data_IF_167502156821
#
_entry.id   IF_167502156821
#
_cell.length_a   1.000
_cell.length_b   1.000
_cell.length_c   1.000
_cell.angle_alpha   90.00
_cell.angle_beta   90.00
_cell.angle_gamma   90.00
#
_symmetry.space_group_name_H-M   'P 1'
#
loop_
_entity.id
_entity.type
_entity.pdbx_description
1 polymer ?
#
# COMPACT_ATOMS: atom_id res chain seq x y z
N UNK A 1 5.61 7.92 -9.62
CA UNK A 1 6.07 6.92 -10.65
C UNK A 1 5.18 7.41 -11.86
N UNK A 2 5.19 7.22 -13.49
CA UNK A 2 4.01 8.02 -13.80
C UNK A 2 2.51 7.50 -13.97
N UNK A 3 1.65 8.50 -13.95
CA UNK A 3 0.38 7.45 -13.36
C UNK A 3 -0.17 6.92 -15.29
N UNK A 4 0.37 5.60 -16.12
CA UNK A 4 0.10 5.21 -17.13
C UNK A 4 -0.97 4.96 -17.01
N UNK A 5 -2.71 5.58 -18.11
CA UNK A 5 -3.64 4.93 -18.38
C UNK A 5 -3.33 4.17 -19.26
N UNK A 6 -3.38 2.27 -18.65
CA UNK A 6 -3.42 1.36 -19.80
C UNK A 6 -4.06 1.22 -20.78
N UNK A 7 -5.49 2.16 -20.46
CA UNK A 7 -6.56 1.79 -21.85
C UNK A 7 -5.93 2.71 -22.80
N UNK A 8 -5.34 3.55 -22.65
CA UNK A 8 -4.94 5.09 -23.96
C UNK A 8 -3.41 4.53 -23.93
N UNK A 9 -2.54 3.48 -23.51
CA UNK A 9 -1.41 2.78 -23.98
C UNK A 9 -1.80 1.77 -24.76
N UNK A 10 -2.51 1.12 -24.56
CA UNK A 10 -3.14 0.04 -25.30
C UNK A 10 -4.10 0.28 -26.94
N UNK A 11 -4.71 1.37 -26.85
CA UNK A 11 -5.40 2.54 -27.92
C UNK A 11 -4.54 2.88 -28.65
N UNK A 12 -3.70 3.83 -28.57
CA UNK A 12 -2.32 4.24 -28.70
C UNK A 12 -1.49 2.69 -29.84
N UNK A 13 -1.12 1.89 -28.90
CA UNK A 13 -0.30 0.65 -29.48
C UNK A 13 -1.62 0.01 -30.85
N UNK A 14 -2.74 -0.33 -30.76
CA UNK A 14 -3.10 -0.85 -31.75
C UNK A 14 -4.07 0.19 -33.04
N UNK A 15 -3.81 1.15 -32.17
CA UNK A 15 -4.10 2.20 -33.74
C UNK A 15 -2.58 2.60 -34.42
N UNK A 16 -1.71 2.88 -33.94
CA UNK A 16 0.08 2.49 -34.52
C UNK A 16 -0.25 0.87 -35.27
N UNK A 17 -0.41 0.20 -34.91
CA UNK A 17 -0.44 -1.09 -35.59
C UNK A 17 -1.31 -0.96 -36.98
N UNK A 18 -2.43 -0.21 -36.36
CA UNK A 18 -3.64 0.02 -37.79
C UNK A 18 -2.79 0.74 -39.40
N UNK A 19 -2.04 1.59 -38.24
CA UNK A 19 -1.30 2.15 -39.74
C UNK A 19 -0.84 1.85 -40.47
N UNK A 20 -0.01 1.06 -39.86
CA UNK A 20 1.41 0.29 -40.32
C UNK A 20 0.82 -0.68 -41.12
N UNK A 21 0.16 -1.76 -40.65
CA UNK A 21 -0.87 -2.65 -41.21
C UNK A 21 -1.70 -2.00 -42.91
N UNK A 22 -2.40 -1.35 -42.91
CA UNK A 22 -2.97 -0.45 -43.37
C UNK A 22 -1.65 0.08 -44.73
N UNK A 23 -0.45 0.51 -44.51
CA UNK A 23 -0.05 0.99 -45.55
C UNK A 23 0.98 -0.28 -46.12
N UNK A 24 1.18 -1.40 -45.58
CA UNK A 24 1.74 -2.71 -46.48
C UNK A 24 0.14 -3.08 -47.25
N UNK A 25 -0.65 -3.25 -46.50
CA UNK A 25 -1.93 -3.98 -47.65
C UNK A 25 -1.96 -2.45 -48.86
N UNK A 26 -1.77 -1.33 -48.83
CA UNK A 26 -1.96 -0.73 -49.72
C UNK A 26 -1.12 -0.22 -50.72
N UNK A 27 0.17 -1.03 -50.28
CA UNK A 27 1.62 -0.41 -51.09
C UNK A 27 1.48 0.25 -52.32
N UNK A 28 0.47 0.27 -53.10
CA UNK A 28 0.22 0.62 -54.13
C UNK A 28 0.25 2.28 -54.30
N UNK A 29 -0.28 2.96 -53.26
CA UNK A 29 -0.71 3.93 -52.62
C UNK A 29 0.78 4.32 -51.90
N UNK A 30 0.72 6.06 -52.11
CA UNK A 30 1.16 6.88 -51.22
C UNK A 30 0.54 7.79 -50.21
N UNK A 31 0.82 7.50 -48.69
CA UNK A 31 0.30 7.91 -47.93
C UNK A 31 0.81 8.81 -47.17
N UNK A 32 0.71 10.21 -46.84
CA UNK A 32 1.17 11.20 -46.18
C UNK A 32 0.75 11.03 -44.51
N UNK A 33 1.54 11.73 -43.66
CA UNK A 33 1.69 11.39 -42.28
C UNK A 33 -0.23 11.92 -41.52
N UNK A 34 -0.67 13.08 -42.36
CA UNK A 34 -1.93 13.69 -42.51
C UNK A 34 -3.20 12.71 -43.14
N UNK A 35 -2.69 12.00 -43.69
CA UNK A 35 -3.56 10.68 -44.29
C UNK A 35 -3.68 9.86 -43.20
N UNK A 36 -2.83 9.50 -42.82
CA UNK A 36 -2.35 8.04 -41.82
C UNK A 36 -3.01 8.64 -40.30
N UNK A 37 -3.02 10.02 -40.06
CA UNK A 37 -3.99 10.65 -39.01
C UNK A 37 -5.77 10.20 -38.86
N UNK A 38 -6.05 11.11 -40.30
CA UNK A 38 -7.25 10.23 -40.34
C UNK A 38 -7.49 9.04 -40.63
N UNK A 39 -6.49 8.05 -40.95
CA UNK A 39 -7.01 6.44 -41.04
C UNK A 39 -7.35 6.19 -39.36
N UNK A 40 -6.16 6.56 -38.64
CA UNK A 40 -6.16 6.26 -37.18
C UNK A 40 -7.88 6.68 -36.32
N UNK A 41 -8.13 8.13 -36.90
CA UNK A 41 -9.98 8.36 -36.16
C UNK A 41 -10.34 7.25 -36.81
N UNK A 42 -10.87 6.91 -37.52
CA UNK A 42 -11.47 6.12 -38.44
C UNK A 42 -11.53 4.29 -37.76
N UNK A 43 -10.42 3.98 -37.15
CA UNK A 43 -10.19 2.73 -36.11
C UNK A 43 -11.02 2.50 -35.67
N UNK A 44 -11.71 3.34 -34.75
CA UNK A 44 -12.38 2.93 -32.90
C UNK A 44 -14.06 2.35 -33.87
N UNK A 45 -14.46 3.07 -34.80
CA UNK A 45 -16.02 2.48 -35.50
C UNK A 45 -15.40 1.54 -36.56
N UNK A 46 -14.70 1.45 -37.21
CA UNK A 46 -14.11 -0.02 -37.97
C UNK A 46 -13.62 -0.79 -37.09
N UNK A 47 -13.00 -1.07 -35.99
CA UNK A 47 -12.88 -2.15 -35.46
C UNK A 47 -11.79 -3.24 -36.51
N UNK A 48 -10.96 -2.71 -37.10
CA UNK A 48 -9.95 -3.63 -37.91
C UNK A 48 -9.95 -5.07 -37.65
N UNK A 49 -9.43 -4.79 -36.29
CA UNK A 49 -8.77 -5.92 -35.41
C UNK A 49 -9.70 -7.21 -34.47
N UNK A 50 -11.01 -6.64 -34.90
CA UNK A 50 -12.48 -7.52 -33.79
C UNK A 50 -12.09 -6.80 -32.84
N UNK A 51 -12.70 -7.36 -31.79
CA UNK A 51 -12.34 -7.32 -30.54
C UNK A 51 -11.32 -7.82 -29.90
N UNK A 52 -10.20 -8.25 -30.39
CA UNK A 52 -8.93 -8.45 -29.64
C UNK A 52 -8.30 -7.16 -28.83
N UNK A 53 -8.76 -6.35 -29.31
CA UNK A 53 -8.08 -4.62 -28.75
C UNK A 53 -8.77 -4.79 -27.33
N UNK A 54 -9.99 -4.91 -27.60
CA UNK A 54 -10.54 -4.98 -26.34
C UNK A 54 -10.59 -5.54 -25.36
N UNK A 55 -10.27 -6.68 -26.10
CA UNK A 55 -10.37 -8.26 -24.40
C UNK A 55 -9.06 -7.96 -24.01
N UNK A 56 -7.96 -8.11 -24.76
CA UNK A 56 -6.60 -8.35 -24.64
C UNK A 56 -6.45 -6.42 -23.35
N UNK A 57 -6.92 -5.26 -23.84
CA UNK A 57 -6.63 -3.91 -22.60
C UNK A 57 -7.48 -4.11 -21.67
N UNK A 58 -8.88 -5.14 -21.44
CA UNK A 58 -9.29 -5.12 -20.43
C UNK A 58 -9.03 -6.44 -19.77
N UNK A 59 -8.16 -7.33 -19.75
CA UNK A 59 -7.83 -8.38 -19.30
C UNK A 59 -6.77 -7.74 -19.10
N UNK A 60 -5.46 -7.09 -19.50
CA UNK A 60 -3.99 -6.70 -19.04
C UNK A 60 -4.14 -5.52 -18.12
N UNK A 61 -5.34 -4.72 -18.14
CA UNK A 61 -5.82 -3.83 -16.67
C UNK A 61 -5.83 -4.44 -15.92
N UNK A 62 -6.91 -5.38 -15.84
CA UNK A 62 -7.58 -6.25 -14.79
C UNK A 62 -6.50 -6.84 -13.85
N UNK A 63 -5.51 -7.27 -14.53
CA UNK A 63 -4.79 -8.27 -13.83
C UNK A 63 -3.15 -6.80 -13.51
N UNK A 64 -3.23 -5.91 -14.25
CA UNK A 64 -2.18 -5.06 -13.26
C UNK A 64 -2.94 -4.67 -11.99
N UNK A 65 -3.58 -4.04 -12.20
CA UNK A 65 -4.41 -3.27 -10.82
C UNK A 65 -5.41 -4.37 -9.58
N UNK A 66 -5.39 -5.56 -10.36
CA UNK A 66 -5.33 -6.64 -9.03
C UNK A 66 -4.31 -6.93 -8.58
N UNK A 67 -2.88 -7.14 -9.16
CA UNK A 67 -1.42 -6.78 -8.65
C UNK A 67 -1.21 -5.90 -8.05
N UNK A 68 -1.41 -4.41 -8.16
CA UNK A 68 -1.16 -3.06 -7.61
C UNK A 68 -2.13 -3.15 -6.29
N UNK A 69 -3.48 -3.14 -6.55
CA UNK A 69 -3.79 -3.87 -5.04
C UNK A 69 -3.68 -4.43 -4.36
N UNK A 70 -3.59 -5.89 -4.77
CA UNK A 70 -3.00 -6.20 -3.17
C UNK A 70 -1.82 -6.76 -2.75
N UNK A 71 -0.66 -5.86 -3.89
CA UNK A 71 0.84 -5.56 -2.90
C UNK A 71 0.68 -4.50 -1.87
N UNK A 72 -0.46 -3.30 -2.36
CA UNK A 72 -0.58 -1.97 -1.74
C UNK A 72 -1.33 -2.67 -0.67
N UNK A 73 -2.23 -3.65 -0.72
CA UNK A 73 -2.81 -4.05 1.00
C UNK A 73 -2.12 -5.07 1.72
N UNK A 74 -1.17 -5.75 1.18
CA UNK A 74 -0.05 -5.77 2.04
C UNK A 74 0.89 -4.87 2.95
N UNK A 75 1.10 -3.76 1.99
CA UNK A 75 1.93 -2.47 2.69
C UNK A 75 1.02 -1.99 4.07
N UNK A 76 -0.33 -1.38 3.81
CA UNK A 76 -1.48 -1.56 4.92
C UNK A 76 -1.69 -1.69 5.79
N UNK A 77 -1.57 -3.15 5.64
CA UNK A 77 -2.05 -3.94 6.54
C UNK A 77 -0.32 -4.47 7.31
N UNK A 78 0.60 -3.87 6.89
CA UNK A 78 1.91 -4.39 7.71
C UNK A 78 1.99 -2.45 8.27
N UNK A 79 1.75 -1.44 7.62
CA UNK A 79 1.64 -0.41 8.71
C UNK A 79 0.38 -0.12 9.41
N UNK A 80 -1.01 -0.91 9.30
CA UNK A 80 -1.98 -0.92 10.26
C UNK A 80 -1.17 -1.84 11.85
N UNK A 81 -0.65 -3.42 11.41
CA UNK A 81 0.15 -3.74 12.71
C UNK A 81 0.74 -3.00 13.45
N UNK A 82 2.04 -2.06 12.38
CA UNK A 82 3.00 -1.37 13.30
C UNK A 82 2.64 -0.35 13.82
N UNK A 83 1.63 0.23 13.76
CA UNK A 83 0.82 1.80 14.22
C UNK A 83 0.16 1.34 15.27
N UNK A 84 -0.44 -0.33 15.66
CA UNK A 84 -1.08 -0.64 16.27
C UNK A 84 0.17 -0.73 17.44
N UNK A 85 1.36 -1.33 17.33
CA UNK A 85 1.77 -1.54 18.16
C UNK A 85 2.71 -0.69 19.54
N UNK A 86 2.32 0.70 18.62
CA UNK A 86 2.86 1.72 19.38
C UNK A 86 1.92 1.99 20.26
N UNK A 87 0.54 1.33 20.80
CA UNK A 87 -0.39 2.12 21.31
C UNK A 87 0.01 1.43 23.12
N UNK A 88 0.08 2.50 23.99
CA UNK A 88 0.34 1.95 25.42
C UNK A 88 -0.80 1.59 26.16
N UNK A 89 -0.53 0.54 27.06
CA UNK A 89 -1.46 -0.16 28.16
C UNK A 89 -1.98 0.88 28.47
N UNK A 90 -3.52 0.86 29.22
CA UNK A 90 -4.10 1.54 30.21
C UNK A 90 -3.07 1.76 31.46
N UNK A 91 -3.57 2.42 32.58
CA UNK A 91 -3.42 1.96 33.64
C UNK A 91 -4.00 1.28 34.55
N UNK A 92 -5.21 0.81 34.00
CA UNK A 92 -6.02 -0.11 34.26
C UNK A 92 -5.32 -1.54 34.30
N UNK A 93 -4.80 -1.74 32.89
CA UNK A 93 -4.58 -2.84 32.25
C UNK A 93 -3.24 -3.27 32.95
N UNK A 94 -2.04 -2.24 33.29
CA UNK A 94 -1.00 -2.19 34.13
C UNK A 94 -1.30 -2.68 35.19
N UNK A 95 -2.22 -2.48 36.40
CA UNK A 95 -2.62 -3.13 37.75
C UNK A 95 -2.90 -4.20 37.37
N UNK A 96 -4.16 -4.79 36.44
CA UNK A 96 -4.51 -6.13 36.23
C UNK A 96 -3.24 -6.99 35.95
N UNK A 97 -2.92 -6.95 34.93
CA UNK A 97 -1.51 -7.52 34.95
C UNK A 97 -0.63 -7.76 35.90
N UNK A 98 -0.24 -6.80 36.54
CA UNK A 98 1.08 -6.62 37.73
C UNK A 98 0.01 -7.75 38.99
N UNK A 99 -1.24 -7.40 38.86
CA UNK A 99 -2.50 -8.32 40.10
C UNK A 99 -2.08 -10.11 39.32
N UNK A 100 -2.50 -10.02 37.96
CA UNK A 100 -1.76 -11.43 37.52
C UNK A 100 -0.79 -12.13 37.92
N UNK A 101 0.43 -11.21 37.27
CA UNK A 101 1.69 -11.66 37.76
C UNK A 101 2.13 -11.69 39.00
N UNK A 102 2.78 -10.87 39.07
CA UNK A 102 3.09 -10.59 40.57
C UNK A 102 2.90 -10.42 41.73
N UNK A 103 1.57 -10.23 42.16
CA UNK A 103 0.70 -10.26 43.23
C UNK A 103 1.21 -11.63 43.96
N UNK A 104 0.89 -12.82 43.62
CA UNK A 104 1.00 -13.91 44.08
C UNK A 104 2.44 -13.94 45.16
N UNK A 105 3.31 -13.46 44.27
CA UNK A 105 4.71 -13.34 45.54
C UNK A 105 4.46 -12.17 46.47
N UNK A 106 3.89 -11.05 46.30
CA UNK A 106 3.79 -10.06 47.53
C UNK A 106 3.07 -10.47 48.08
N UNK A 107 1.94 -12.21 47.81
CA UNK A 107 1.37 -12.43 49.35
C UNK A 107 1.56 -13.58 49.81
N UNK A 108 3.25 -13.94 49.28
CA UNK A 108 4.08 -14.83 50.20
C UNK A 108 3.70 -16.32 49.79
N UNK A 109 2.73 -16.41 48.51
CA UNK A 109 2.58 -17.72 47.86
C UNK A 109 4.06 -17.67 46.64
N UNK A 110 4.25 -19.21 46.76
CA UNK A 110 5.37 -19.68 45.83
C UNK A 110 5.26 -18.90 44.36
N UNK A 111 6.30 -18.70 43.92
CA UNK A 111 6.41 -18.59 42.70
C UNK A 111 6.19 -18.99 41.31
N UNK A 112 6.01 -20.58 41.96
CA UNK A 112 5.22 -21.52 40.92
C UNK A 112 4.05 -21.41 40.41
N UNK A 113 3.17 -20.48 41.12
CA UNK A 113 2.06 -20.75 41.28
C UNK A 113 1.39 -19.57 40.30
N UNK A 114 1.01 -20.16 38.93
CA UNK A 114 0.40 -19.15 37.70
C UNK A 114 -0.90 -19.21 38.07
N UNK A 115 -1.19 -17.79 37.23
CA UNK A 115 -2.76 -17.65 37.04
C UNK A 115 -3.42 -18.49 36.59
N UNK A 116 -4.75 -18.19 36.87
CA UNK A 116 -6.08 -19.25 35.49
C UNK A 116 -6.07 -18.90 35.10
N UNK A 117 -6.43 -19.75 33.77
CA UNK A 117 -6.71 -19.55 32.61
C UNK A 117 -7.62 -18.56 32.06
N UNK A 118 -8.80 -18.37 32.49
CA UNK A 118 -9.96 -17.52 32.08
C UNK A 118 -9.38 -16.04 33.34
N UNK A 119 -8.96 -16.25 34.02
CA UNK A 119 -8.61 -14.78 34.93
C UNK A 119 -7.41 -14.10 33.65
N UNK A 120 -6.26 -14.95 33.37
CA UNK A 120 -5.84 -14.57 32.23
C UNK A 120 -6.29 -14.00 30.84
N UNK A 121 -7.49 -14.72 30.19
CA UNK A 121 -7.92 -14.37 29.68
C UNK A 121 -8.87 -12.90 29.45
N UNK A 122 -9.32 -12.85 30.69
CA UNK A 122 -10.15 -11.94 30.94
C UNK A 122 -9.65 -10.73 31.19
N UNK A 123 -8.41 -10.71 31.90
CA UNK A 123 -7.34 -9.14 31.76
C UNK A 123 -6.72 -8.78 30.57
N UNK A 124 -6.23 -10.09 29.54
CA UNK A 124 -5.82 -9.61 28.22
C UNK A 124 -6.83 -9.12 27.51
N UNK A 125 -8.36 -9.69 27.31
CA UNK A 125 -9.36 -9.05 26.45
C UNK A 125 -9.95 -8.04 27.04
N UNK A 126 -9.73 -7.21 28.43
CA UNK A 126 -9.92 -6.48 28.93
C UNK A 126 -8.81 -4.95 28.30
N UNK A 127 -6.90 -5.34 28.55
CA UNK A 127 -6.49 -4.95 28.18
C UNK A 127 -5.97 -4.51 26.40
N UNK A 128 -6.40 -5.74 25.87
CA UNK A 128 -6.40 -5.76 24.30
C UNK A 128 -7.94 -5.01 23.48
N UNK A 129 -8.72 -4.55 24.32
CA UNK A 129 -9.65 -4.15 23.83
C UNK A 129 -9.91 -3.05 22.77
N UNK A 130 -8.80 -2.30 22.51
CA UNK A 130 -8.63 -1.64 21.33
C UNK A 130 -8.01 -1.94 20.63
N UNK A 131 -7.23 -3.11 20.27
CA UNK A 131 -7.05 -4.28 19.26
C UNK A 131 -7.97 -4.53 19.12
N UNK A 132 -8.79 -5.49 19.20
CA UNK A 132 -10.38 -6.36 19.38
C UNK A 132 -10.86 -5.10 18.35
N UNK A 133 -10.89 -3.89 18.31
CA UNK A 133 -11.90 -3.01 17.61
C UNK A 133 -11.33 -3.48 16.09
N UNK A 134 -10.62 -3.93 16.05
CA UNK A 134 -9.96 -3.90 14.31
C UNK A 134 -10.49 -5.09 13.69
N UNK A 135 -10.85 -6.16 14.55
CA UNK A 135 -11.14 -7.28 14.30
C UNK A 135 -12.44 -7.42 13.47
N UNK A 136 -13.41 -6.77 13.11
CA UNK A 136 -14.33 -7.01 11.79
C UNK A 136 -13.61 -6.51 10.81
N UNK A 137 -13.31 -5.18 10.40
CA UNK A 137 -12.88 -4.96 9.71
C UNK A 137 -11.29 -5.69 9.09
N UNK A 138 -10.60 -6.06 9.69
CA UNK A 138 -9.39 -6.81 9.51
C UNK A 138 -9.70 -8.32 8.93
N UNK A 139 -10.70 -9.21 9.03
CA UNK A 139 -11.56 -10.25 8.90
C UNK A 139 -12.03 -9.75 7.78
N UNK A 140 -12.94 -8.65 6.96
CA UNK A 140 -13.38 -8.20 5.49
C UNK A 140 -12.24 -8.26 5.03
N UNK A 141 -11.20 -7.36 5.51
CA UNK A 141 -9.54 -7.21 4.56
C UNK A 141 -8.66 -8.67 4.11
N UNK A 142 -9.29 -9.80 5.19
CA UNK A 142 -8.00 -10.79 4.73
C UNK A 142 -9.12 -11.74 4.00
N UNK A 143 -10.61 -11.72 3.89
CA UNK A 143 -11.61 -11.82 2.88
C UNK A 143 -11.63 -11.47 1.47
N UNK A 144 -11.21 -10.32 1.53
CA UNK A 144 -10.69 -9.40 0.16
C UNK A 144 -9.40 -9.86 -0.55
N UNK A 145 -8.41 -10.20 0.43
CA UNK A 145 -6.98 -10.58 -0.16
C UNK A 145 -7.15 -12.01 -0.85
N UNK A 146 -8.16 -12.40 -0.32
CA UNK A 146 -7.75 -13.84 -0.21
C UNK A 146 -8.73 -13.93 -1.67
N UNK A 147 -9.94 -13.47 -1.71
CA UNK A 147 -10.89 -13.22 -2.86
C UNK A 147 -9.63 -12.75 -4.56
N UNK A 148 -8.84 -12.09 -3.93
CA UNK A 148 -7.92 -11.32 -4.96
C UNK A 148 -6.80 -12.01 -5.39
N UNK A 149 -6.42 -12.61 -4.06
CA UNK A 149 -5.51 -13.87 -4.75
C UNK A 149 -5.83 -15.03 -5.86
N UNK A 150 -7.10 -15.34 -5.48
CA UNK A 150 -7.45 -16.32 -6.30
C UNK A 150 -7.79 -15.87 -7.52
N UNK A 151 -8.28 -14.64 -7.90
CA UNK A 151 -8.49 -14.07 -9.29
C UNK A 151 -7.02 -14.20 -10.12
N UNK A 152 -5.55 -13.57 -8.98
CA UNK A 152 -4.16 -13.36 -9.40
C UNK A 152 -3.87 -14.49 -10.35
N UNK A 153 -4.15 -15.76 -9.08
CA UNK A 153 -3.72 -17.43 -9.12
C UNK A 153 -4.77 -17.85 -10.81
N UNK A 154 -5.79 -16.89 -11.13
CA UNK A 154 -6.41 -17.52 -12.43
C UNK A 154 -6.41 -16.53 -13.53
N UNK A 155 -7.50 -16.09 -13.74
CA UNK A 155 -7.73 -15.16 -14.83
C UNK A 155 -7.24 -14.19 -14.52
N UNK A 156 -6.60 -13.31 -13.91
CA UNK A 156 -5.72 -12.26 -13.37
C UNK A 156 -4.14 -12.24 -13.63
N UNK A 157 -4.09 -13.72 -13.93
CA UNK A 157 -2.70 -13.84 -13.99
C UNK A 157 -1.76 -13.34 -14.88
N UNK A 158 -0.60 -12.54 -14.99
CA UNK A 158 -0.61 -11.57 -15.95
C UNK A 158 0.27 -12.73 -16.91
N UNK A 159 0.57 -13.47 -16.22
CA UNK A 159 1.64 -14.35 -17.17
C UNK A 159 0.51 -15.41 -18.25
N UNK A 160 -0.51 -15.75 -18.01
CA UNK A 160 -1.52 -16.74 -18.57
C UNK A 160 -2.03 -15.43 -19.92
N UNK A 161 -2.19 -14.23 -19.34
CA UNK A 161 -2.41 -13.00 -20.02
C UNK A 161 -1.04 -12.67 -21.28
N UNK A 162 -0.28 -12.56 -21.13
CA UNK A 162 1.11 -12.51 -22.38
C UNK A 162 1.53 -13.71 -22.52
N UNK A 163 1.32 -14.67 -22.36
CA UNK A 163 1.79 -15.79 -22.84
C UNK A 163 1.49 -15.99 -24.31
N UNK A 164 0.42 -15.80 -24.32
CA UNK A 164 -0.81 -15.27 -25.85
C UNK A 164 -0.62 -14.52 -26.78
N UNK A 165 0.45 -13.68 -26.16
CA UNK A 165 0.02 -11.77 -26.70
C UNK A 165 0.21 -12.00 -28.21
N UNK A 166 1.17 -12.94 -28.46
CA UNK A 166 2.11 -12.67 -29.98
C UNK A 166 0.80 -13.54 -31.24
N UNK A 167 0.04 -14.83 -30.02
CA UNK A 167 -1.39 -15.73 -31.17
C UNK A 167 -2.42 -14.59 -31.13
N UNK A 168 -2.61 -14.23 -30.49
CA UNK A 168 -3.66 -12.87 -30.25
C UNK A 168 -3.47 -11.57 -31.16
N UNK A 169 -2.40 -11.47 -31.49
CA UNK A 169 -1.92 -10.41 -32.39
C UNK A 169 -1.79 -10.82 -33.88
N UNK A 170 -1.56 -12.23 -34.24
CA UNK A 170 -2.19 -12.91 -35.49
C UNK A 170 -3.51 -13.27 -35.59
N UNK A 171 -3.94 -13.34 -34.44
CA UNK A 171 -5.40 -13.25 -34.68
C UNK A 171 -6.08 -11.87 -35.04
N UNK A 172 -5.60 -10.55 -34.61
CA UNK A 172 -6.01 -9.24 -35.08
C UNK A 172 -5.75 -9.39 -36.53
N UNK A 173 -4.54 -9.95 -36.68
CA UNK A 173 -3.47 -9.66 -38.48
C UNK A 173 -4.80 -10.27 -39.37
N UNK A 174 -5.13 -11.67 -38.38
CA UNK A 174 -6.00 -11.94 -39.42
C UNK A 174 -7.37 -11.85 -39.75
N UNK A 175 -7.85 -11.16 -38.95
CA UNK A 175 -9.27 -10.38 -38.83
C UNK A 175 -9.20 -9.26 -40.03
N UNK A 176 -8.09 -8.25 -39.64
CA UNK A 176 -8.12 -7.45 -40.61
C UNK A 176 -7.52 -7.70 -41.86
N UNK A 177 -6.84 -8.82 -42.78
CA UNK A 177 -6.70 -9.11 -43.79
C UNK A 177 -8.18 -9.83 -44.30
N UNK A 178 -8.48 -10.24 -43.50
CA UNK A 178 -10.26 -10.74 -44.26
C UNK A 178 -11.37 -9.44 -44.12
N UNK A 179 -10.97 -8.45 -43.17
CA UNK A 179 -11.83 -7.12 -43.82
C UNK A 179 -11.18 -6.14 -44.70
N UNK A 180 -9.84 -6.27 -45.10
CA UNK A 180 -9.04 -5.81 -45.21
C UNK A 180 -9.59 -4.38 -46.38
N UNK A 181 -10.45 -5.26 -47.50
CA UNK A 181 -11.05 -4.80 -48.76
C UNK A 181 -12.30 -3.81 -48.28
N UNK A 182 -13.38 -3.80 -47.20
CA UNK A 182 -14.00 -2.87 -46.30
C UNK A 182 -13.71 -1.83 -45.89
N UNK A 183 -12.54 -2.41 -44.95
CA UNK A 183 -11.55 -1.21 -44.40
C UNK A 183 -11.08 -0.05 -45.13
N UNK A 184 -10.42 -0.43 -46.31
CA UNK A 184 -9.57 0.30 -47.29
C UNK A 184 -10.83 1.17 -48.11
N UNK A 185 -12.14 0.31 -48.16
CA UNK A 185 -13.24 1.05 -49.05
C UNK A 185 -13.44 2.43 -48.09
N UNK A 186 -14.26 1.95 -46.71
CA UNK A 186 -14.62 2.94 -45.85
C UNK A 186 -13.26 4.30 -45.45
N UNK A 187 -12.42 3.72 -45.50
CA UNK A 187 -11.22 4.67 -45.14
C UNK A 187 -11.18 5.48 -46.55
N UNK A 188 -10.87 4.81 -47.96
CA UNK A 188 -11.34 5.94 -49.11
C UNK A 188 -12.31 7.11 -49.40
N UNK A 189 -13.89 6.36 -48.58
CA UNK A 189 -14.64 7.14 -48.56
C UNK A 189 -14.19 8.55 -47.60
N UNK A 190 -14.12 7.67 -46.32
CA UNK A 190 -13.78 8.98 -45.34
C UNK A 190 -12.45 10.21 -45.44
N UNK A 191 -11.69 9.28 -45.24
CA UNK A 191 -10.29 10.23 -46.25
C UNK A 191 -9.95 10.74 -46.82
N UNK A 192 -10.82 9.96 -48.38
CA UNK A 192 -10.69 10.34 -49.53
C UNK A 192 -9.67 9.14 -50.11
N UNK A 193 -9.87 9.39 -51.51
CA UNK A 193 -8.74 8.11 -52.34
C UNK A 193 -7.31 8.44 -52.72
N UNK A 194 -6.31 8.06 -52.06
CA UNK A 194 -4.85 8.57 -52.13
C UNK A 194 -4.42 8.56 -53.17
N UNK A 195 -3.43 9.12 -53.66
CA UNK A 195 -2.51 8.73 -54.55
C UNK A 195 -2.02 7.74 -55.03
N UNK A 196 -1.81 6.99 -56.52
CA UNK A 196 -1.08 5.95 -56.85
C UNK A 196 0.05 6.46 -56.86
N UNK A 197 0.68 5.60 -55.99
CA UNK A 197 1.81 5.35 -56.06
C UNK A 197 2.70 5.53 -57.62
N UNK A 198 3.64 6.04 -58.05
CA UNK A 198 4.34 5.77 -59.32
C UNK A 198 4.85 4.44 -59.43
N UNK A 199 4.47 3.79 -60.64
CA UNK A 199 4.75 2.58 -60.60
C UNK A 199 6.86 2.34 -60.47
N UNK A 200 7.03 2.39 -59.54
CA UNK A 200 8.84 2.28 -59.54
C UNK A 200 9.00 0.91 -60.36
N UNK A 201 9.77 0.93 -61.65
CA UNK A 201 9.95 -0.45 -61.80
C UNK A 201 10.66 -1.03 -61.55
N UNK A 202 10.47 -2.46 -60.89
CA UNK A 202 10.61 -3.48 -60.44
C UNK A 202 12.54 -3.52 -60.01
N UNK A 203 12.70 -2.91 -59.61
CA UNK A 203 14.40 -2.53 -58.85
C UNK A 203 13.97 -4.38 -58.18
N UNK A 204 15.07 -5.56 -58.47
CA UNK A 204 15.06 -6.66 -58.73
C UNK A 204 15.61 -6.63 -56.66
N UNK A 205 15.38 -5.84 -55.66
CA UNK A 205 16.34 -5.78 -54.19
C UNK A 205 14.66 -6.72 -54.19
N UNK A 206 14.54 -8.69 -53.87
CA UNK A 206 14.58 -9.48 -53.02
C UNK A 206 15.16 -8.58 -51.89
N UNK A 207 14.19 -8.25 -51.01
CA UNK A 207 14.22 -7.84 -49.74
C UNK A 207 14.58 -9.30 -49.12
N UNK A 208 15.88 -8.54 -48.54
CA UNK A 208 16.97 -9.55 -47.62
C UNK A 208 15.57 -9.32 -46.59
N UNK A 209 14.68 -10.31 -46.51
CA UNK A 209 13.68 -10.85 -45.28
C UNK A 209 14.57 -12.15 -44.33
N UNK A 210 15.07 -12.66 -45.39
CA UNK A 210 15.75 -14.24 -45.02
C UNK A 210 17.05 -13.91 -43.63
N UNK A 211 17.06 -12.43 -43.29
CA UNK A 211 18.53 -12.70 -42.39
C UNK A 211 18.64 -11.98 -41.13
N UNK A 212 16.77 -11.46 -40.87
CA UNK A 212 16.47 -10.66 -39.69
C UNK A 212 15.31 -11.49 -39.06
N UNK A 213 14.97 -12.41 -39.70
CA UNK A 213 13.71 -13.10 -39.29
C UNK A 213 14.89 -14.37 -38.59
N UNK A 214 15.67 -14.39 -37.39
CA UNK A 214 15.84 -15.67 -36.78
C UNK A 214 14.44 -14.89 -35.68
N UNK A 215 13.42 -16.04 -36.09
CA UNK A 215 12.54 -16.07 -35.08
C UNK A 215 13.47 -17.61 -34.21
N UNK A 216 14.90 -17.02 -33.49
CA UNK A 216 15.70 -17.69 -32.49
C UNK A 216 14.10 -18.31 -32.05
N UNK A 217 14.08 -19.66 -31.87
CA UNK A 217 13.66 -20.69 -31.08
C UNK A 217 14.27 -21.00 -29.71
N UNK A 218 14.75 -19.69 -29.00
CA UNK A 218 15.70 -19.82 -28.28
C UNK A 218 14.28 -20.10 -27.24
N UNK A 219 14.33 -21.15 -26.70
CA UNK A 219 15.13 -21.82 -25.31
C UNK A 219 14.55 -20.92 -24.17
N UNK A 220 13.48 -20.23 -24.16
CA UNK A 220 13.19 -19.57 -23.08
C UNK A 220 11.75 -20.06 -22.17
N UNK A 221 11.38 -20.87 -22.51
CA UNK A 221 10.49 -21.42 -22.32
C UNK A 221 10.80 -22.67 -20.80
N UNK A 222 12.44 -23.09 -20.51
CA UNK A 222 12.89 -23.35 -19.35
C UNK A 222 12.25 -22.10 -18.37
N UNK A 223 13.13 -21.13 -18.41
CA UNK A 223 13.63 -20.01 -17.67
C UNK A 223 12.77 -19.11 -17.21
N UNK A 224 11.25 -19.08 -18.09
CA UNK A 224 10.26 -18.12 -18.16
C UNK A 224 8.99 -18.91 -17.31
N UNK A 225 8.98 -20.52 -17.70
CA UNK A 225 8.34 -21.13 -16.75
C UNK A 225 8.80 -21.36 -15.51
N UNK A 226 9.84 -21.12 -14.90
CA UNK A 226 10.80 -20.89 -13.56
C UNK A 226 10.28 -19.71 -12.90
N UNK A 227 10.32 -18.32 -13.49
CA UNK A 227 9.60 -16.78 -12.73
C UNK A 227 8.32 -17.03 -12.66
N UNK A 228 7.43 -17.64 -13.53
CA UNK A 228 5.92 -17.97 -13.81
C UNK A 228 5.51 -18.61 -12.05
N UNK A 229 6.46 -20.27 -11.99
CA UNK A 229 5.93 -20.64 -11.05
C UNK A 229 6.14 -19.96 -9.56
N UNK A 230 7.15 -18.76 -10.07
CA UNK A 230 7.91 -18.60 -8.47
C UNK A 230 6.79 -17.35 -8.30
N UNK A 231 5.87 -16.70 -9.49
CA UNK A 231 5.14 -15.34 -8.75
C UNK A 231 3.47 -16.35 -8.12
N UNK A 232 2.99 -17.39 -8.78
CA UNK A 232 2.21 -18.01 -8.46
C UNK A 232 2.42 -18.90 -7.14
N UNK A 233 3.71 -19.63 -6.61
CA UNK A 233 4.18 -20.12 -5.18
C UNK A 233 4.29 -19.06 -4.19
N UNK A 234 4.62 -17.84 -4.58
CA UNK A 234 4.43 -16.38 -3.57
C UNK A 234 3.31 -15.61 -3.56
N UNK A 235 1.86 -15.73 -4.09
CA UNK A 235 0.87 -15.59 -4.06
C UNK A 235 -0.03 -16.22 -3.29
N UNK A 236 0.44 -17.70 -3.49
CA UNK A 236 -0.24 -19.08 -2.77
C UNK A 236 0.47 -18.75 -1.46
N UNK A 237 1.79 -18.66 -0.91
CA UNK A 237 2.31 -18.64 0.14
C UNK A 237 1.58 -17.57 1.19
N UNK A 238 1.60 -16.23 0.67
CA UNK A 238 1.06 -15.01 0.80
C UNK A 238 -0.54 -15.02 1.41
N UNK A 239 -1.19 -15.27 0.20
CA UNK A 239 -2.80 -16.26 0.66
C UNK A 239 -3.19 -17.06 1.84
N UNK A 240 -1.85 -18.08 1.62
CA UNK A 240 -2.03 -19.02 3.43
C UNK A 240 -1.74 -18.03 4.52
N UNK A 241 -0.45 -17.33 4.46
CA UNK A 241 -0.42 -16.66 5.52
C UNK A 241 -1.83 -15.59 6.25
N UNK A 242 -1.68 -14.82 4.55
CA UNK A 242 -2.76 -13.81 5.21
C UNK A 242 -4.00 -14.86 6.15
N UNK A 243 -4.57 -15.66 5.48
CA UNK A 243 -5.31 -16.87 6.00
C UNK A 243 -5.41 -16.79 7.07
N UNK A 244 -3.99 -17.23 7.63
CA UNK A 244 -3.71 -17.74 8.81
C UNK A 244 -3.97 -16.97 9.88
N UNK A 245 -3.65 -15.12 9.53
CA UNK A 245 -4.05 -14.20 10.29
C UNK A 245 -5.70 -14.06 10.29
N UNK A 246 -6.36 -14.86 10.14
CA UNK A 246 -7.89 -14.73 10.29
C UNK A 246 -8.22 -14.28 11.67
N UNK A 247 -9.20 -13.87 12.04
CA UNK A 247 -9.53 -13.88 14.15
C UNK A 247 -8.45 -13.33 14.38
N UNK A 248 -7.18 -13.09 13.75
CA UNK A 248 -5.65 -12.75 14.89
C UNK A 248 -5.92 -11.87 15.96
N UNK A 249 -6.69 -10.73 16.22
CA UNK A 249 -7.23 -10.00 17.05
C UNK A 249 -8.11 -10.36 18.29
N UNK A 250 -9.16 -11.05 18.30
CA UNK A 250 -9.58 -11.96 18.97
C UNK A 250 -8.70 -12.96 19.50
N UNK A 251 -7.91 -13.94 19.05
CA UNK A 251 -7.68 -14.86 19.21
C UNK A 251 -6.21 -14.10 20.40
N UNK A 252 -5.83 -13.03 19.77
CA UNK A 252 -4.85 -12.84 20.67
C UNK A 252 -4.40 -13.05 22.29
N UNK A 253 -5.29 -12.55 22.82
CA UNK A 253 -5.39 -12.83 24.24
C UNK A 253 -5.14 -14.50 24.80
N UNK A 254 -5.66 -15.28 23.77
CA UNK A 254 -5.72 -16.69 23.93
C UNK A 254 -3.81 -16.83 23.97
N UNK A 255 -3.34 -16.18 22.90
CA UNK A 255 -1.98 -16.60 22.70
C UNK A 255 -1.01 -16.47 23.72
N UNK A 256 -0.73 -15.16 24.10
CA UNK A 256 -0.09 -14.74 25.18
C UNK A 256 -0.52 -15.15 26.46
N UNK A 257 -1.79 -15.77 26.55
CA UNK A 257 -1.80 -16.16 28.05
C UNK A 257 -1.45 -17.57 27.82
N UNK A 258 -1.46 -18.59 26.62
CA UNK A 258 -0.94 -20.09 26.40
C UNK A 258 1.30 -19.84 26.84
N UNK A 259 1.57 -18.50 26.85
CA UNK A 259 3.09 -18.48 26.65
C UNK A 259 3.59 -18.56 28.17
N UNK A 260 3.14 -19.37 28.99
CA UNK A 260 3.25 -19.37 30.67
C UNK A 260 3.44 -19.26 31.40
N UNK A 261 2.36 -18.04 30.94
CA UNK A 261 1.33 -17.06 32.29
C UNK A 261 0.45 -17.45 32.65
N UNK A 262 -0.09 -19.29 32.46
CA UNK A 262 -1.09 -19.51 33.20
C UNK A 262 -0.61 -21.02 33.18
N UNK A 263 -1.72 -21.50 34.51
CA UNK A 263 -1.53 -22.58 35.08
C UNK A 263 -1.63 -23.56 34.00
N UNK A 264 -1.28 -25.16 33.81
CA UNK A 264 -1.65 -25.60 32.65
C UNK A 264 -3.44 -26.47 33.04
N UNK A 265 -3.97 -26.56 32.03
CA UNK A 265 -5.25 -27.38 32.25
C UNK A 265 -5.39 -27.76 32.84
N UNK A 266 -4.53 -28.91 33.44
CA UNK A 266 -4.65 -29.92 34.53
C UNK A 266 -5.08 -29.47 36.17
N UNK A 267 -4.38 -28.13 36.28
CA UNK A 267 -4.56 -27.56 37.49
C UNK A 267 -5.46 -26.19 37.85
N UNK A 268 -6.80 -26.53 36.93
CA UNK A 268 -7.89 -25.75 37.31
C UNK A 268 -8.00 -25.12 38.88
N UNK A 269 -7.96 -26.37 39.43
CA UNK A 269 -8.37 -25.52 40.86
C UNK A 269 -7.15 -25.25 41.74
N UNK A 270 -6.17 -25.26 41.47
CA UNK A 270 -5.25 -24.83 42.54
C UNK A 270 -4.05 -23.82 41.47
N UNK A 271 -5.31 -22.33 41.22
CA UNK A 271 -4.48 -21.42 40.41
C UNK A 271 -4.75 -20.43 40.97
N UNK A 272 -3.69 -19.12 40.32
CA UNK A 272 -3.99 -17.80 41.84
C UNK A 272 -5.33 -17.38 40.46
N UNK A 273 -6.29 -16.68 41.38
CA UNK A 273 -7.57 -16.25 40.78
C UNK A 273 -7.77 -13.98 40.95
N UNK A 274 -6.21 -14.10 41.88
CA UNK A 274 -6.28 -12.63 41.80
C UNK A 274 -6.27 -12.26 43.15
N UNK A 275 -6.46 -13.31 43.98
CA UNK A 275 -6.49 -12.88 45.44
C UNK A 275 -6.14 -13.85 46.36
N UNK A 276 -6.47 -15.74 46.21
CA UNK A 276 -5.83 -16.49 46.66
C UNK A 276 -5.53 -17.28 45.44
N UNK A 277 -5.14 -18.82 45.99
CA UNK A 277 -4.89 -19.81 45.81
C UNK A 277 -6.29 -20.59 45.56
N UNK A 278 -6.92 -20.43 44.40
CA UNK A 278 -8.39 -21.01 44.44
C UNK A 278 -9.03 -21.12 43.05
N UNK A 279 -10.14 -21.70 42.26
CA UNK A 279 -11.02 -21.68 41.23
C UNK A 279 -11.61 -20.38 40.74
N UNK A 280 -10.77 -19.65 39.36
CA UNK A 280 -11.60 -18.38 38.86
C UNK A 280 -13.19 -18.81 38.62
N UNK A 281 -13.71 -17.95 39.24
CA UNK A 281 -15.34 -18.15 39.21
C UNK A 281 -16.13 -17.59 38.32
N UNK A 282 -15.44 -16.31 37.80
CA UNK A 282 -16.12 -15.54 36.70
C UNK A 282 -15.56 -16.46 35.16
N UNK A 283 -16.46 -16.24 34.01
CA UNK A 283 -17.08 -17.07 32.95
C UNK A 283 -16.13 -15.78 31.73
N UNK A 284 -15.58 -16.28 30.93
CA UNK A 284 -14.62 -15.80 30.15
C UNK A 284 -15.79 -14.54 29.31
N UNK A 285 -15.04 -12.95 29.84
CA UNK A 285 -15.65 -12.11 28.72
C UNK A 285 -15.69 -12.25 27.46
N UNK A 286 -17.04 -11.48 26.71
CA UNK A 286 -17.04 -11.27 25.43
C UNK A 286 -15.87 -11.34 24.97
N UNK A 287 -16.02 -11.43 23.09
CA UNK A 287 -14.53 -10.41 22.17
C UNK A 287 -15.14 -9.51 22.12
N UNK A 288 -14.10 -8.81 21.31
CA UNK A 288 -14.17 -6.92 21.15
C UNK A 288 -13.92 -6.08 21.64
N UNK A 289 -14.55 -4.88 21.45
CA UNK A 289 -13.60 -3.64 21.98
C UNK A 289 -14.53 -3.50 23.28
N UNK A 290 -16.21 -3.63 23.05
CA UNK A 290 -16.72 -3.66 24.34
C UNK A 290 -16.56 -4.25 25.49
N UNK A 291 -15.59 -3.84 26.34
CA UNK A 291 -15.39 -4.91 27.91
C UNK A 291 -16.04 -4.31 29.18
N UNK A 292 -17.42 -3.77 29.19
CA UNK A 292 -17.92 -3.28 29.79
C UNK A 292 -18.37 -3.76 30.93
N UNK A 293 -18.49 -5.36 30.57
CA UNK A 293 -19.15 -6.57 31.84
C UNK A 293 -17.79 -7.00 32.27
N UNK A 294 -16.41 -6.82 31.88
CA UNK A 294 -15.37 -7.66 32.33
C UNK A 294 -15.04 -7.52 33.87
N UNK A 295 -14.69 -8.32 34.59
CA UNK A 295 -14.32 -8.27 35.86
C UNK A 295 -12.76 -7.68 36.20
N UNK A 296 -12.03 -7.89 35.24
CA UNK A 296 -11.06 -7.58 35.21
C UNK A 296 -10.27 -6.19 34.70
N UNK A 297 -10.65 -6.08 33.63
CA UNK A 297 -10.54 -4.70 33.31
C UNK A 297 -11.32 -3.94 32.30
N UNK A 298 -12.20 -2.80 32.33
CA UNK A 298 -13.06 -2.86 31.59
C UNK A 298 -12.73 -1.60 31.03
N UNK A 299 -13.09 -1.33 29.58
CA UNK A 299 -13.08 -0.69 28.53
C UNK A 299 -14.22 -0.04 28.23
N UNK A 300 -13.61 1.35 29.03
CA UNK A 300 -14.98 2.18 29.36
C UNK A 300 -14.39 4.27 28.78
N UNK A 301 -14.28 4.22 27.40
CA UNK A 301 -13.50 5.10 26.90
C UNK A 301 -13.77 5.22 25.19
N UNK A 302 -13.93 6.35 24.87
CA UNK A 302 -13.76 6.67 23.24
C UNK A 302 -12.45 5.91 22.29
N UNK A 303 -12.83 5.16 21.38
CA UNK A 303 -11.27 4.70 20.88
C UNK A 303 -10.67 5.88 20.46
N UNK A 304 -9.41 5.84 20.51
CA UNK A 304 -8.31 6.41 20.62
C UNK A 304 -8.09 6.95 18.85
N UNK A 305 -7.84 8.24 18.63
CA UNK A 305 -7.74 8.69 17.30
C UNK A 305 -6.88 7.32 16.27
N UNK A 306 -5.98 7.08 16.75
CA UNK A 306 -4.89 5.77 16.30
C UNK A 306 -5.98 4.88 15.74
N UNK A 307 -6.44 4.35 16.50
CA UNK A 307 -7.06 2.86 16.22
C UNK A 307 -8.53 3.23 15.15
N UNK A 308 -8.89 4.64 15.11
CA UNK A 308 -9.98 5.22 14.32
C UNK A 308 -8.96 5.38 12.94
N UNK A 309 -8.10 5.47 12.82
CA UNK A 309 -7.32 5.72 11.92
C UNK A 309 -7.43 4.55 10.97
N UNK A 310 -6.88 3.43 12.00
CA UNK A 310 -6.08 2.34 11.58
C UNK A 310 -7.25 1.10 10.73
N UNK A 311 -8.54 1.66 11.22
CA UNK A 311 -9.85 1.16 11.05
C UNK A 311 -10.32 1.90 9.75
N UNK A 312 -10.37 2.97 9.42
CA UNK A 312 -10.71 3.99 8.24
C UNK A 312 -9.83 3.25 7.34
N UNK A 313 -7.71 3.15 7.27
CA UNK A 313 -7.28 2.78 6.46
C UNK A 313 -7.29 1.52 6.03
N UNK A 314 -7.51 0.08 6.72
CA UNK A 314 -8.57 -0.62 6.71
C UNK A 314 -9.46 -1.22 5.75
N UNK A 315 -11.00 -0.14 6.13
CA UNK A 315 -11.64 -0.26 5.24
C UNK A 315 -11.57 0.34 3.77
N UNK A 316 -10.65 1.58 3.66
CA UNK A 316 -10.28 2.11 2.46
C UNK A 316 -9.88 0.65 1.44
N UNK A 317 -9.05 0.08 2.22
CA UNK A 317 -7.96 -0.59 1.19
C UNK A 317 -8.68 -1.57 1.11
N UNK A 318 -9.71 -2.31 1.81
CA UNK A 318 -10.99 -3.52 1.61
C UNK A 318 -11.72 -3.43 0.41
N UNK A 319 -12.24 -1.92 0.53
CA UNK A 319 -13.19 -1.45 -0.70
C UNK A 319 -12.05 -1.01 -1.77
N UNK A 320 -11.23 -0.60 -1.79
CA UNK A 320 -10.17 -0.84 -3.04
C UNK A 320 -10.28 -2.15 -3.64
N UNK A 321 -9.75 -2.82 -2.97
CA UNK A 321 -9.55 -4.68 -3.21
C UNK A 321 -11.03 -5.04 -3.86
N UNK A 322 -12.04 -5.09 -3.25
CA UNK A 322 -13.14 -5.57 -3.41
C UNK A 322 -13.80 -4.69 -5.03
N UNK A 323 -12.98 -3.27 -5.37
CA UNK A 323 -13.69 -2.83 -6.62
C UNK A 323 -12.49 -3.57 -7.63
N UNK A 324 -11.16 -3.56 -7.17
CA UNK A 324 -10.28 -4.48 -8.14
C UNK A 324 -10.70 -5.54 -8.32
N UNK A 325 -11.42 -6.58 -7.34
CA UNK A 325 -11.74 -8.17 -7.84
C UNK A 325 -12.80 -8.02 -9.39
N UNK A 326 -13.81 -6.90 -8.94
CA UNK A 326 -14.70 -6.87 -9.74
C UNK A 326 -13.86 -6.31 -11.15
N UNK A 327 -13.05 -5.92 -11.10
CA UNK A 327 -12.12 -5.23 -12.78
C UNK A 327 -12.87 -3.60 -12.78
N UNK A 328 -13.10 -3.07 -11.86
CA UNK A 328 -13.54 -1.65 -12.05
C UNK A 328 -12.76 -0.81 -11.87
N UNK A 329 -12.36 0.07 -12.69
CA UNK A 329 -11.37 1.44 -11.92
C UNK A 329 -10.70 2.00 -10.67
N UNK A 330 -10.06 1.50 -9.91
CA UNK A 330 -9.31 2.08 -8.70
C UNK A 330 -8.92 3.61 -8.61
N UNK A 331 -8.96 4.40 -8.00
CA UNK A 331 -8.14 5.70 -7.76
C UNK A 331 -7.37 5.54 -6.59
N UNK A 332 -5.88 5.58 -7.62
CA UNK A 332 -4.59 5.46 -6.63
C UNK A 332 -4.26 6.79 -6.37
N UNK A 333 -5.36 7.07 -4.99
CA UNK A 333 -3.86 8.27 -4.18
C UNK A 333 -2.58 7.61 -4.08
N UNK A 334 -1.67 8.46 -4.92
CA UNK A 334 -0.42 7.67 -4.73
C UNK A 334 0.05 7.86 -3.09
N UNK A 335 0.04 7.44 -2.49
CA UNK A 335 0.43 7.30 -0.92
C UNK A 335 1.88 7.85 -0.92
N UNK A 336 2.63 8.69 -2.19
CA UNK A 336 4.18 9.03 -2.13
C UNK A 336 4.02 10.75 -1.54
N UNK A 337 2.57 11.60 -0.99
CA UNK A 337 3.07 12.78 -1.25
C UNK A 337 2.01 13.67 -0.19
N UNK A 338 0.55 12.61 0.57
CA UNK A 338 0.19 13.32 1.24
C UNK A 338 -0.79 12.87 2.15
N UNK A 339 0.32 11.83 3.58
CA UNK A 339 -0.32 11.57 4.43
C UNK A 339 0.04 13.04 5.97
N UNK A 340 0.42 13.70 5.51
CA UNK A 340 0.58 15.32 6.08
C UNK A 340 0.22 16.74 5.86
N UNK A 341 -1.03 17.25 5.87
CA UNK A 341 -1.16 18.13 5.11
C UNK A 341 -2.96 18.80 5.48
N UNK A 342 -3.10 18.70 6.70
CA UNK A 342 -4.90 19.76 7.44
C UNK A 342 -4.61 21.04 6.62
N UNK A 343 -5.18 20.72 5.63
CA UNK A 343 -5.53 21.98 4.75
C UNK A 343 -7.11 22.44 4.94
N UNK A 344 -7.57 23.31 5.89
CA UNK A 344 -8.94 24.11 5.81
C UNK A 344 -8.59 25.36 4.58
N UNK A 345 -9.33 25.33 3.55
CA UNK A 345 -9.57 26.18 2.75
C UNK A 345 -11.03 26.19 2.71
N UNK A 346 -11.19 27.51 3.51
CA UNK A 346 -12.93 28.66 3.60
C UNK A 346 -12.54 29.29 2.27
N UNK A 347 -13.68 28.75 1.41
CA UNK A 347 -13.66 30.06 0.06
C UNK A 347 -14.92 30.90 0.28
N UNK A 348 -14.06 32.16 1.31
CA UNK A 348 -15.06 33.29 1.04
C UNK A 348 -15.06 33.98 -0.03
N UNK A 349 -15.98 33.86 -0.65
CA UNK A 349 -16.48 34.51 -2.19
C UNK A 349 -17.17 35.70 -2.09
N UNK A 350 -16.63 36.93 -1.75
CA UNK A 350 -17.21 38.56 -1.54
C UNK A 350 -17.20 38.85 -3.28
N UNK A 351 -18.51 38.38 -3.79
CA UNK A 351 -18.75 39.80 -4.78
C UNK A 351 -19.98 40.28 -4.24
N UNK A 352 -19.57 41.04 -4.61
CA UNK A 352 -20.82 42.51 -4.27
C UNK A 352 -21.73 42.97 -5.73
N UNK A 353 -22.72 43.62 -5.68
CA UNK A 353 -23.10 43.99 -6.63
C UNK A 353 -23.96 43.54 -7.48
N UNK A 354 -25.63 43.49 -8.25
CA UNK A 354 -26.50 44.59 -7.83
C UNK A 354 -27.64 44.49 -7.92
N UNK A 355 -28.53 45.14 -7.32
CA UNK A 355 -30.13 45.17 -8.65
C UNK A 355 -31.30 43.95 -8.52
N UNK A 356 -31.82 44.72 -7.32
CA UNK A 356 -33.27 44.40 -7.49
C UNK A 356 -34.57 44.23 -6.53
N UNK A 357 -35.25 45.38 -6.13
CA UNK A 357 -36.03 45.57 -5.24
C UNK A 357 -37.84 44.17 -4.74
N UNK A 358 -37.81 44.70 -3.70
CA UNK A 358 -39.23 44.98 -3.47
C UNK A 358 -39.39 44.81 -1.58
N UNK A 359 -40.52 45.87 -1.23
CA UNK A 359 -40.92 46.37 0.09
C UNK A 359 -42.26 45.40 0.04
N UNK A 360 -42.76 45.16 1.45
CA UNK A 360 -44.14 44.92 2.02
C UNK A 360 -44.41 43.55 1.98
N UNK A 361 -45.50 42.95 3.02
CA UNK A 361 -45.59 43.65 4.40
C UNK A 361 -46.47 42.52 4.60
N UNK A 362 -47.01 42.40 6.15
CA UNK A 362 -47.90 41.73 7.10
C UNK A 362 -48.50 40.22 7.13
N UNK A 363 -48.80 39.63 7.88
CA UNK A 363 -49.38 39.96 9.65
C UNK A 363 -50.08 38.46 10.02
N UNK A 364 -50.06 38.08 11.16
CA UNK A 364 -50.89 37.24 11.93
C UNK A 364 -50.14 35.81 12.52
N UNK A 365 -50.91 35.44 13.51
CA UNK A 365 -50.88 36.14 14.83
C UNK A 365 -50.94 34.63 15.83
N UNK A 366 -50.58 34.26 17.25
CA UNK A 366 -50.45 33.71 18.03
C UNK A 366 -51.47 32.62 18.41
N UNK A 367 -51.05 31.60 19.65
CA UNK A 367 -50.94 32.17 20.91
C UNK A 367 -49.95 30.88 21.53
N UNK A 368 -49.06 31.38 22.28
CA UNK A 368 -48.94 31.61 24.06
C UNK A 368 -49.69 30.12 24.60
N UNK A 369 -48.51 29.68 25.22
CA UNK A 369 -48.01 29.19 26.67
C UNK A 369 -47.26 29.70 27.33
N UNK A 370 -46.76 29.50 28.82
CA UNK A 370 -46.25 30.19 30.14
C UNK A 370 -44.93 30.04 30.48
N UNK A 371 -43.98 31.29 30.84
CA UNK A 371 -43.36 30.81 30.89
C UNK A 371 -43.15 30.15 33.00
N UNK A 372 -42.08 29.48 33.13
CA UNK A 372 -41.51 29.91 34.50
C UNK A 372 -40.34 29.38 34.41
N UNK A 373 -38.96 29.72 35.70
CA UNK A 373 -38.20 30.05 35.45
C UNK A 373 -36.74 29.50 35.74
N UNK A 374 -35.59 30.23 35.48
CA UNK A 374 -34.09 29.55 35.56
C UNK A 374 -33.19 30.36 37.25
N UNK A 375 -32.64 29.26 37.76
CA UNK A 375 -31.66 29.51 38.73
C UNK A 375 -30.97 30.60 38.46
N UNK A 376 -30.41 31.33 39.75
CA UNK A 376 -29.90 32.68 39.70
C UNK A 376 -28.17 32.08 39.45
N UNK A 377 -27.23 33.24 39.09
CA UNK A 377 -25.84 33.07 38.89
C UNK A 377 -25.26 33.77 40.10
N UNK A 378 -24.08 32.66 40.57
CA UNK A 378 -23.26 33.70 41.72
C UNK A 378 -22.10 33.56 40.97
N UNK A 379 -21.10 34.27 41.65
CA UNK A 379 -19.86 35.38 41.03
C UNK A 379 -18.99 34.98 40.73
N UNK A 380 -17.60 35.30 40.33
CA UNK A 380 -16.29 35.15 40.02
C UNK A 380 -15.65 35.29 41.20
N UNK A 381 -14.34 34.78 41.58
CA UNK A 381 -13.46 35.14 42.96
C UNK A 381 -12.73 36.63 42.50
N UNK A 382 -11.75 37.06 43.25
CA UNK A 382 -11.31 38.24 43.08
C UNK A 382 -9.72 37.52 42.64
N UNK A 383 -9.81 39.63 42.36
CA UNK A 383 -7.92 39.70 41.81
C UNK A 383 -7.39 40.17 43.44
N UNK A 384 -6.31 39.24 43.39
CA UNK A 384 -4.80 39.42 44.17
C UNK A 384 -3.49 40.12 43.68
N UNK A 385 -2.80 41.14 43.85
CA UNK A 385 -2.48 42.29 43.46
C UNK A 385 -0.90 41.57 43.20
N UNK A 386 0.07 42.08 42.42
CA UNK A 386 1.86 41.94 42.20
C UNK A 386 2.27 42.52 43.54
N UNK A 387 3.09 41.98 43.68
CA UNK A 387 4.48 42.56 44.73
C UNK A 387 5.93 41.99 43.33
N UNK A 388 6.42 43.16 43.22
CA UNK A 388 7.80 43.12 42.60
C UNK A 388 8.88 42.28 42.80
N UNK A 389 9.55 42.46 42.12
CA UNK A 389 10.99 41.31 41.49
C UNK A 389 12.75 42.37 41.84
N UNK A 390 13.23 42.71 42.81
CA UNK A 390 14.94 42.00 42.08
C UNK A 390 15.81 41.46 42.49
N UNK A 391 17.14 41.33 42.33
CA UNK A 391 17.50 40.71 41.02
C UNK A 391 18.64 39.74 40.53
N UNK A 392 18.41 38.86 39.46
CA UNK A 392 19.51 38.19 38.95
C UNK A 392 21.11 38.04 39.41
N UNK A 393 21.67 36.55 39.66
CA UNK A 393 23.35 36.60 39.34
C UNK A 393 23.12 35.31 38.52
N UNK A 394 23.52 35.27 36.89
CA UNK A 394 24.17 34.00 36.47
C UNK A 394 25.21 32.91 36.95
N UNK A 395 25.20 31.99 36.30
CA UNK A 395 26.76 31.14 36.57
C UNK A 395 26.13 29.66 35.79
N UNK A 396 27.00 29.90 34.72
CA UNK A 396 26.99 28.33 33.57
C UNK A 396 27.69 27.52 33.89
N UNK A 397 27.21 26.07 33.85
CA UNK A 397 27.79 24.89 33.79
C UNK A 397 28.45 24.47 33.01
N UNK A 398 29.74 24.25 33.75
CA UNK A 398 31.11 23.58 33.14
C UNK A 398 30.83 22.34 33.26
N UNK A 399 31.39 21.54 31.83
CA UNK A 399 31.66 19.59 31.69
C UNK A 399 31.74 18.73 32.72
N UNK A 400 31.88 17.67 32.44
CA UNK A 400 32.47 16.72 33.17
C UNK A 400 34.02 16.41 32.88
N UNK A 401 34.14 15.56 33.72
CA UNK A 401 35.61 14.58 33.98
C UNK A 401 35.69 13.33 33.66
N UNK A 402 36.53 13.39 33.03
CA UNK A 402 36.83 11.58 32.21
C UNK A 402 38.04 11.69 31.29
N UNK A 403 39.53 11.57 31.72
CA UNK A 403 40.75 11.00 32.13
C UNK A 403 41.46 10.53 30.63
N UNK A 404 42.32 10.60 30.76
CA UNK A 404 43.87 10.87 29.38
C UNK A 404 44.05 9.62 29.03
N UNK A 405 44.62 10.05 27.80
CA UNK A 405 46.03 9.81 26.87
C UNK A 405 46.34 8.35 27.10
N UNK A 406 46.91 7.15 25.98
CA UNK A 406 48.53 8.03 25.37
C UNK A 406 48.35 6.70 24.41
N UNK A 407 49.35 7.39 23.51
CA UNK A 407 50.33 6.80 22.13
C UNK A 407 49.32 6.78 20.44
N UNK A 408 49.79 6.92 19.55
CA UNK A 408 51.44 7.11 19.06
C UNK A 408 51.08 7.98 17.71
N UNK A 409 52.78 8.77 17.95
CA UNK A 409 53.65 8.40 16.47
C UNK A 409 52.78 8.99 14.73
N UNK A 410 53.13 10.38 14.40
CA UNK A 410 53.53 10.86 13.28
C UNK A 410 54.40 10.50 12.63
N UNK A 411 54.36 10.06 11.46
CA UNK A 411 56.02 10.51 10.44
C UNK A 411 55.58 10.64 9.33
N UNK A 412 56.40 12.01 8.84
CA UNK A 412 55.83 12.61 7.54
C UNK A 412 57.45 11.59 6.26
N UNK A 413 57.09 11.31 5.31
CA UNK A 413 58.24 11.71 4.26
C UNK A 413 57.67 12.48 2.73
N UNK A 414 58.05 13.31 2.38
CA UNK A 414 57.86 14.47 1.53
C UNK A 414 58.90 13.91 0.31
N UNK A 415 58.37 13.57 -1.16
CA UNK A 415 59.52 14.10 -2.51
C UNK A 415 58.90 14.06 -3.13
N UNK A 416 59.34 15.18 -4.22
CA UNK A 416 58.90 15.63 -5.84
C UNK A 416 58.81 14.57 -6.92
N UNK A 417 57.72 15.45 -8.26
CA UNK A 417 58.24 15.59 -9.26
C UNK A 417 59.23 15.53 -9.99
N UNK A 418 59.02 14.71 -11.30
CA UNK A 418 59.10 14.81 -12.88
C UNK A 418 58.48 14.29 -13.80
N UNK A 419 57.83 14.94 -14.84
CA UNK A 419 57.18 14.75 -16.02
C UNK A 419 57.43 14.14 -17.22
N UNK A 420 56.08 13.33 -17.88
CA UNK A 420 56.63 12.67 -19.08
C UNK A 420 55.09 12.34 -19.75
N UNK A 421 54.97 12.50 -20.91
CA UNK A 421 53.45 12.71 -21.87
C UNK A 421 53.53 11.53 -22.30
N UNK A 422 52.06 11.29 -22.72
CA UNK A 422 51.69 9.87 -23.32
C UNK A 422 51.63 8.70 -22.65
N UNK A 423 50.25 8.58 -22.45
CA UNK A 423 49.09 7.62 -22.55
C UNK A 423 48.29 7.06 -21.40
N UNK A 424 46.91 7.17 -22.26
CA UNK A 424 46.04 7.23 -21.47
C UNK A 424 45.84 5.84 -20.70
N UNK A 425 46.08 5.15 -19.90
CA UNK A 425 45.53 3.86 -19.41
C UNK A 425 44.42 3.34 -19.52
N UNK A 426 43.28 2.50 -20.83
CA UNK A 426 42.44 2.90 -20.97
C UNK A 426 41.73 1.68 -19.65
N UNK A 427 41.16 2.10 -18.35
CA UNK A 427 40.43 1.37 -17.38
C UNK A 427 39.73 0.22 -17.82
N UNK A 428 40.41 -0.76 -17.55
CA UNK A 428 39.41 -2.15 -17.50
C UNK A 428 38.09 -1.98 -17.03
N UNK A 429 37.02 -2.20 -17.50
CA UNK A 429 35.78 -2.59 -16.71
C UNK A 429 35.81 -2.70 -15.59
N UNK A 430 36.09 -3.98 -14.69
CA UNK A 430 36.75 -4.36 -13.66
C UNK A 430 37.20 -3.56 -12.60
N UNK A 431 38.28 -2.47 -13.37
CA UNK A 431 39.16 -2.28 -12.57
C UNK A 431 38.16 -0.54 -12.15
N UNK A 432 37.35 -0.47 -12.87
CA UNK A 432 35.98 0.84 -12.83
C UNK A 432 35.24 0.23 -11.49
N UNK A 433 34.88 -0.96 -11.52
CA UNK A 433 33.75 -1.72 -10.67
C UNK A 433 34.50 -1.68 -9.08
N UNK A 434 35.57 -2.26 -9.74
CA UNK A 434 36.50 -2.19 -8.07
C UNK A 434 36.62 -1.14 -7.66
N UNK A 435 37.04 -0.47 -8.28
CA UNK A 435 37.61 1.27 -7.28
C UNK A 435 36.43 1.94 -6.95
N UNK A 436 34.87 1.80 -7.67
CA UNK A 436 34.06 2.21 -7.26
C UNK A 436 32.54 1.64 -6.09
N UNK A 437 32.79 0.53 -6.81
CA UNK A 437 31.87 -0.71 -5.32
C UNK A 437 32.79 -0.73 -4.58
N UNK A 438 34.01 -1.67 -4.57
CA UNK A 438 34.23 -1.72 -3.56
C UNK A 438 34.17 -1.12 -1.71
N UNK A 439 34.52 0.56 -2.18
CA UNK A 439 34.28 1.01 -0.85
C UNK A 439 32.69 1.39 -0.25
N UNK A 440 31.55 0.94 -1.70
CA UNK A 440 30.05 0.72 -1.38
C UNK A 440 29.60 -0.43 -0.28
N UNK A 441 30.39 -1.16 -0.74
CA UNK A 441 29.92 -2.95 -0.84
C UNK A 441 30.72 -2.82 0.93
N UNK A 442 31.97 -2.17 1.15
CA UNK A 442 32.69 -2.05 2.21
C UNK A 442 32.20 -1.31 3.01
N UNK A 443 31.48 -0.03 3.17
CA UNK A 443 30.93 0.63 3.75
C UNK A 443 29.48 -0.12 4.25
N UNK A 444 28.96 -1.35 3.05
CA UNK A 444 27.36 -1.73 3.83
C UNK A 444 27.52 -2.97 4.43
N UNK A 445 28.81 -3.64 4.15
CA UNK A 445 28.95 -5.31 5.01
C UNK A 445 30.57 -4.91 5.78
N UNK A 446 30.76 -3.69 5.72
CA UNK A 446 32.04 -3.95 6.78
C UNK A 446 31.46 -4.23 8.28
N UNK A 447 30.35 -3.70 8.58
CA UNK A 447 29.97 -4.24 9.95
C UNK A 447 29.56 -5.86 10.05
N UNK A 448 29.79 -6.77 8.97
CA UNK A 448 29.28 -8.22 9.27
C UNK A 448 30.74 -9.09 8.89
N UNK A 449 31.73 -8.68 9.10
CA UNK A 449 33.09 -9.00 8.64
C UNK A 449 34.22 -8.90 9.89
N UNK A 450 33.85 -7.84 10.63
CA UNK A 450 34.35 -7.53 12.08
C UNK A 450 33.69 -8.63 13.24
N UNK A 451 32.69 -9.41 12.81
CA UNK A 451 32.41 -10.64 13.88
C UNK A 451 32.54 -11.50 14.00
N UNK A 452 33.67 -11.76 12.36
CA UNK A 452 34.02 -13.51 12.19
C UNK A 452 35.53 -13.74 12.17
N UNK A 453 36.34 -12.99 12.79
CA UNK A 453 37.93 -12.98 12.78
C UNK A 453 37.78 -12.25 14.30
#
# INVERSE_FOLDING_TARGET
MYNVDLNDAMDNFFNTLYQKMFTVLNSQYNFDNKYLECVGEHMKEMRPFGDVPQKLGVQIKRSFVATRAFSQALTVAANVLKNMQSLKPSADCAAALTRMTACPACSGISDNVLACSYMCTNTMKGCLAQHAALDTDWNQFVEAVDKIADRLLGPFNIEVLVRPINLKISEAIMNFQESSSDVSQRVFTGCGRPMLGRRRRRDNRELELEESLNFDQETLTEDRASTAAILDKLVKEIRQRVRDLRQFWVYLPYRMCNEGLVAPPSNTKECWNGTHVDKYLYPVSSDGESQMMNPEVRSTGPRPTIVRDQVFALTTITNRLKLAFNGQDVDWIDTDETWYGSGSGSGDGTFTDDEDGFKEGSGYEGPREELEPEPPKQPSPPVVHEVEIPPRVDIEPHKGTGTSNTGTSSSNQTISVNSGEDSRPKMSLFRALTTYLMPIVVMWFGGCFNDLL
#
